data_IF_511856330232
#
_entry.id   IF_511856330232
#
_cell.length_a   1.000
_cell.length_b   1.000
_cell.length_c   1.000
_cell.angle_alpha   90.00
_cell.angle_beta   90.00
_cell.angle_gamma   90.00
#
_symmetry.space_group_name_H-M   'P 1'
#
loop_
_entity.id
_entity.type
_entity.pdbx_description
1 polymer ?
#
# COMPACT_ATOMS: atom_id res chain seq x y z
N UNK A 1 12.19 -39.41 21.42
CA UNK A 1 11.88 -38.07 21.67
C UNK A 1 11.09 -37.71 20.18
N UNK A 2 10.35 -36.41 20.17
CA UNK A 2 9.77 -36.53 18.49
C UNK A 2 10.59 -35.83 18.01
N UNK A 3 10.57 -35.71 16.87
CA UNK A 3 11.55 -34.89 15.62
C UNK A 3 11.23 -33.37 15.47
N UNK A 4 12.03 -32.25 15.32
CA UNK A 4 11.82 -31.27 14.99
C UNK A 4 10.93 -30.80 13.94
N UNK A 5 10.00 -29.82 13.53
CA UNK A 5 9.57 -29.49 12.51
C UNK A 5 8.81 -27.93 12.34
N UNK A 6 9.47 -27.03 11.68
CA UNK A 6 8.89 -25.84 11.90
C UNK A 6 8.30 -25.99 11.07
N UNK A 7 7.18 -24.38 11.38
CA UNK A 7 5.91 -24.55 10.80
C UNK A 7 5.53 -22.93 11.05
N UNK A 8 5.60 -22.44 9.79
CA UNK A 8 5.10 -20.84 9.82
C UNK A 8 3.73 -20.97 10.38
N UNK A 9 3.26 -19.95 11.40
CA UNK A 9 2.20 -19.86 11.81
C UNK A 9 1.55 -19.10 11.25
N UNK A 10 1.80 -18.06 9.73
CA UNK A 10 0.88 -17.50 8.61
C UNK A 10 1.14 -18.20 7.82
N UNK A 11 0.80 -19.73 7.35
CA UNK A 11 1.31 -19.66 5.64
C UNK A 11 0.13 -19.01 4.49
N UNK A 12 0.99 -18.42 3.94
CA UNK A 12 0.07 -17.63 2.53
C UNK A 12 -0.13 -19.04 1.67
N UNK A 13 -1.36 -18.57 0.87
CA UNK A 13 -2.13 -19.05 -0.34
C UNK A 13 -1.21 -18.95 -1.66
N UNK A 14 -1.91 -19.38 -2.50
CA UNK A 14 -0.97 -19.31 -3.99
C UNK A 14 -1.03 -17.54 -4.39
N UNK A 15 -0.28 -16.87 -4.51
CA UNK A 15 -0.80 -15.53 -5.02
C UNK A 15 -1.08 -15.43 -6.85
N UNK A 16 -2.22 -14.76 -6.31
CA UNK A 16 -2.83 -14.76 -7.74
C UNK A 16 -2.76 -13.44 -8.15
N UNK A 17 -2.22 -12.38 -7.59
CA UNK A 17 -2.47 -11.05 -8.15
C UNK A 17 -1.50 -10.51 -9.65
N UNK A 18 -2.15 -10.40 -10.16
CA UNK A 18 -1.19 -9.82 -11.58
C UNK A 18 -0.56 -8.46 -11.35
N UNK A 19 0.46 -8.32 -11.65
CA UNK A 19 1.48 -7.28 -11.31
C UNK A 19 1.53 -7.14 -13.09
N UNK A 20 2.04 -4.93 -12.70
CA UNK A 20 2.55 -4.54 -13.91
C UNK A 20 3.94 -3.86 -13.52
N UNK A 21 4.84 -3.67 -14.49
CA UNK A 21 5.81 -3.33 -14.24
C UNK A 21 5.90 -2.11 -14.35
N UNK A 22 6.83 -0.65 -13.22
CA UNK A 22 6.78 0.67 -13.44
C UNK A 22 7.72 0.32 -14.65
N UNK A 23 7.54 1.50 -15.53
CA UNK A 23 8.53 1.58 -17.07
C UNK A 23 9.92 2.33 -16.41
N UNK A 24 11.14 1.70 -16.87
CA UNK A 24 12.36 1.77 -17.14
C UNK A 24 12.72 2.20 -15.13
N UNK A 25 12.26 0.83 -14.36
CA UNK A 25 12.24 0.49 -13.33
C UNK A 25 13.54 -0.66 -13.06
N UNK A 26 14.26 -1.15 -14.33
CA UNK A 26 15.43 -2.04 -13.89
C UNK A 26 16.55 -1.56 -13.93
N UNK A 27 16.54 -0.12 -14.25
CA UNK A 27 17.73 1.21 -13.93
C UNK A 27 18.06 0.79 -12.55
N UNK A 28 16.93 0.54 -11.42
CA UNK A 28 17.37 1.08 -10.34
C UNK A 28 17.83 -0.56 -9.88
N UNK A 29 17.66 -1.61 -10.42
CA UNK A 29 18.30 -2.99 -9.87
C UNK A 29 19.50 -3.44 -10.41
N UNK A 30 20.21 -4.02 -10.11
CA UNK A 30 21.63 -4.78 -10.27
C UNK A 30 21.25 -5.91 -9.45
N UNK A 31 21.96 -7.11 -10.35
CA UNK A 31 22.63 -8.45 -9.32
C UNK A 31 24.26 -8.45 -9.33
N UNK A 32 24.65 -8.62 -8.48
CA UNK A 32 26.26 -8.84 -8.05
C UNK A 32 26.13 -9.65 -7.04
N UNK A 33 27.98 -10.75 -7.24
CA UNK A 33 28.14 -11.98 -6.33
C UNK A 33 28.93 -11.20 -5.16
N UNK A 34 28.60 -12.17 -4.17
CA UNK A 34 28.94 -11.66 -3.05
C UNK A 34 29.65 -13.03 -2.24
N UNK A 35 30.50 -13.28 -1.75
CA UNK A 35 30.84 -14.77 -1.07
C UNK A 35 30.21 -15.67 -1.97
N UNK A 36 30.11 -15.80 -3.44
CA UNK A 36 29.54 -17.13 -4.01
C UNK A 36 27.73 -16.76 -4.41
N UNK A 37 27.10 -15.96 -3.50
CA UNK A 37 25.63 -15.43 -3.33
C UNK A 37 25.47 -14.54 -4.27
N UNK A 38 24.29 -14.27 -5.11
CA UNK A 38 24.04 -13.75 -6.13
C UNK A 38 23.07 -12.13 -4.84
N UNK A 39 23.21 -11.23 -4.98
CA UNK A 39 22.65 -10.42 -4.08
C UNK A 39 22.15 -9.43 -5.53
N UNK A 40 20.24 -9.42 -4.94
CA UNK A 40 19.57 -8.20 -5.52
C UNK A 40 20.55 -6.41 -4.78
N UNK A 41 20.97 -5.84 -5.48
CA UNK A 41 21.26 -4.14 -5.01
C UNK A 41 20.13 -3.72 -5.61
N UNK A 42 19.40 -2.44 -4.95
CA UNK A 42 18.48 -2.16 -5.25
C UNK A 42 18.73 -1.03 -4.43
N UNK A 43 18.59 -0.15 -5.67
CA UNK A 43 18.80 1.88 -5.50
C UNK A 43 17.69 1.88 -4.70
N UNK A 44 18.29 2.78 -3.30
CA UNK A 44 17.21 3.52 -2.72
C UNK A 44 16.03 4.32 -3.21
N UNK A 45 16.47 5.18 -4.36
CA UNK A 45 15.10 5.83 -5.55
C UNK A 45 14.35 4.86 -5.55
N UNK A 46 14.52 3.39 -5.96
CA UNK A 46 13.29 2.87 -6.10
C UNK A 46 12.38 2.45 -5.26
N UNK A 47 13.08 2.17 -3.91
CA UNK A 47 11.43 2.62 -2.88
C UNK A 47 10.59 3.68 -2.98
N UNK A 48 11.53 5.33 -2.95
CA UNK A 48 10.52 6.07 -3.68
C UNK A 48 10.08 6.19 -4.47
N UNK A 49 10.08 5.59 -5.67
CA UNK A 49 9.47 5.33 -6.72
C UNK A 49 8.16 4.74 -6.86
N UNK A 50 8.51 3.76 -6.18
CA UNK A 50 7.29 2.33 -6.34
C UNK A 50 6.45 3.01 -5.05
N UNK A 51 7.41 3.38 -4.17
CA UNK A 51 6.15 4.18 -2.96
C UNK A 51 5.18 5.25 -2.95
N UNK A 52 5.73 6.07 -4.34
CA UNK A 52 4.70 6.83 -5.14
C UNK A 52 3.91 5.94 -5.92
N UNK A 53 4.50 5.65 -7.04
CA UNK A 53 3.59 4.81 -7.74
C UNK A 53 2.20 4.14 -7.15
N UNK A 54 2.16 3.39 -5.77
CA UNK A 54 1.79 2.61 -5.01
C UNK A 54 0.21 3.42 -4.86
N UNK A 55 1.04 4.66 -3.86
CA UNK A 55 -0.16 5.22 -3.40
C UNK A 55 -0.81 6.35 -3.88
N UNK A 56 -0.31 6.83 -5.22
CA UNK A 56 -0.99 7.34 -6.47
C UNK A 56 -2.33 6.71 -6.82
N UNK A 57 -2.01 5.41 -7.30
CA UNK A 57 -2.78 4.27 -7.69
C UNK A 57 -3.91 3.56 -6.73
N UNK A 58 -3.41 3.14 -5.46
CA UNK A 58 -4.12 2.87 -4.51
C UNK A 58 -5.57 4.11 -4.35
N UNK A 59 -5.23 5.41 -4.59
CA UNK A 59 -5.82 6.51 -4.12
C UNK A 59 -6.75 6.83 -5.54
N UNK A 60 -7.20 6.30 -6.21
CA UNK A 60 -7.49 6.77 -7.68
C UNK A 60 -8.28 5.37 -8.61
N UNK A 61 -7.73 4.33 -7.75
CA UNK A 61 -7.91 2.76 -8.45
C UNK A 61 -8.85 1.65 -7.40
N UNK A 62 -9.21 0.96 -7.98
CA UNK A 62 -10.09 0.16 -6.94
C UNK A 62 -9.56 -1.50 -7.61
N UNK A 63 -9.15 -2.56 -6.94
CA UNK A 63 -9.06 -4.09 -7.37
C UNK A 63 -10.48 -4.17 -7.93
N UNK A 64 -10.05 -5.02 -9.84
CA UNK A 64 -11.68 -5.52 -10.23
C UNK A 64 -12.55 -6.31 -9.10
N UNK A 65 -11.72 -7.31 -8.43
CA UNK A 65 -13.10 -8.08 -7.50
C UNK A 65 -13.60 -7.21 -6.78
N UNK A 66 -13.07 -6.29 -6.40
CA UNK A 66 -13.85 -5.30 -5.51
C UNK A 66 -15.11 -4.56 -6.03
N UNK A 67 -14.79 -3.84 -7.48
CA UNK A 67 -15.92 -3.36 -8.24
C UNK A 67 -16.66 -4.81 -8.87
N UNK A 68 -16.50 -5.82 -9.34
CA UNK A 68 -17.30 -7.00 -9.55
C UNK A 68 -18.16 -7.50 -8.43
N UNK A 69 -17.88 -7.27 -7.44
CA UNK A 69 -18.71 -7.51 -6.04
C UNK A 69 -19.90 -6.69 -6.14
N UNK A 70 -19.59 -5.04 -6.15
CA UNK A 70 -20.44 -3.91 -6.04
C UNK A 70 -21.16 -4.16 -7.17
N UNK A 71 -20.94 -4.65 -8.49
CA UNK A 71 -21.93 -4.22 -9.48
C UNK A 71 -23.04 -5.75 -9.80
N UNK A 72 -22.62 -6.96 -8.87
CA UNK A 72 -23.44 -8.29 -8.21
C UNK A 72 -24.33 -7.48 -7.52
N UNK A 73 -24.70 -6.64 -6.75
CA UNK A 73 -25.43 -6.26 -6.14
C UNK A 73 -27.06 -5.58 -7.11
N UNK A 74 -26.19 -5.17 -8.56
CA UNK A 74 -27.39 -4.66 -9.01
C UNK A 74 -28.37 -5.69 -9.51
N UNK A 75 -27.74 -7.00 -9.91
CA UNK A 75 -28.82 -7.92 -10.64
C UNK A 75 -29.08 -8.81 -9.48
N UNK A 76 -28.81 -9.01 -8.35
CA UNK A 76 -28.97 -10.00 -7.28
C UNK A 76 -30.61 -9.34 -6.72
N UNK A 77 -31.50 -9.71 -6.94
CA UNK A 77 -33.16 -10.15 -6.47
C UNK A 77 -33.51 -9.73 -5.07
N UNK A 78 -32.45 -10.20 -4.65
CA UNK A 78 -32.48 -9.85 -2.81
C UNK A 78 -32.10 -8.89 -2.45
N UNK A 79 -31.66 -7.41 -3.45
CA UNK A 79 -30.86 -6.40 -2.74
C UNK A 79 -32.25 -5.79 -3.17
N UNK A 80 -32.14 -4.33 -1.65
CA UNK A 80 -32.84 -3.38 -1.85
C UNK A 80 -33.04 -2.43 -2.71
N UNK A 81 -33.67 -1.47 -3.58
CA UNK A 81 -33.30 -0.36 -4.23
C UNK A 81 -32.86 0.40 -3.84
N UNK A 82 -32.27 0.49 -2.30
CA UNK A 82 -31.46 1.46 -1.12
C UNK A 82 -29.80 0.93 -1.62
N UNK A 83 -30.12 -0.41 -1.99
CA UNK A 83 -28.60 -1.21 -1.61
C UNK A 83 -27.86 -1.04 -3.41
N UNK A 84 -28.84 -1.29 -4.45
CA UNK A 84 -28.93 -1.02 -5.87
C UNK A 84 -28.20 0.48 -6.12
N UNK A 85 -28.60 1.69 -5.52
CA UNK A 85 -28.41 2.87 -5.69
C UNK A 85 -27.20 3.35 -5.24
N UNK A 86 -26.84 2.83 -3.81
CA UNK A 86 -25.61 3.22 -3.10
C UNK A 86 -24.31 2.29 -4.25
N UNK A 87 -24.84 1.23 -4.71
CA UNK A 87 -23.76 0.68 -5.54
C UNK A 87 -23.75 0.95 -6.86
N UNK A 88 -24.85 1.60 -7.35
CA UNK A 88 -24.35 2.08 -8.42
C UNK A 88 -23.36 3.89 -8.25
N UNK A 89 -23.89 4.66 -7.10
CA UNK A 89 -23.22 5.64 -6.87
C UNK A 89 -21.71 5.01 -6.34
N UNK A 90 -21.42 3.94 -5.70
CA UNK A 90 -20.11 4.11 -5.83
C UNK A 90 -19.41 3.44 -7.22
N UNK A 91 -20.12 2.67 -8.02
CA UNK A 91 -19.32 2.57 -9.14
C UNK A 91 -18.93 3.36 -10.35
N UNK A 92 -19.92 4.51 -9.85
CA UNK A 92 -19.88 5.86 -10.62
C UNK A 92 -18.65 6.73 -9.91
N UNK A 93 -18.31 7.00 -8.91
CA UNK A 93 -17.72 7.43 -8.23
C UNK A 93 -15.86 7.06 -7.99
N UNK A 94 -15.85 5.29 -8.65
CA UNK A 94 -15.01 4.77 -9.23
C UNK A 94 -14.49 4.95 -10.64
N UNK A 95 -15.54 4.98 -11.52
CA UNK A 95 -15.73 5.44 -12.42
C UNK A 95 -14.19 6.86 -12.75
N UNK A 96 -15.24 7.81 -11.91
CA UNK A 96 -14.68 9.39 -11.55
C UNK A 96 -13.32 9.27 -10.89
N UNK A 97 -12.99 8.40 -10.37
CA UNK A 97 -11.26 8.83 -9.79
C UNK A 97 -10.22 8.29 -10.86
N UNK A 98 -10.99 6.80 -11.52
CA UNK A 98 -9.70 6.43 -12.37
C UNK A 98 -9.59 7.48 -13.34
N UNK A 99 -9.88 8.59 -13.63
CA UNK A 99 -8.76 9.17 -14.27
C UNK A 99 -7.92 10.12 -13.44
N UNK A 100 -7.89 10.20 -12.78
CA UNK A 100 -6.46 10.77 -11.34
C UNK A 100 -6.39 12.05 -11.42
N UNK A 101 -7.69 12.56 -11.50
CA UNK A 101 -8.15 14.00 -10.87
C UNK A 101 -8.87 14.23 -9.90
N UNK A 102 -9.58 13.07 -9.56
CA UNK A 102 -10.43 13.33 -7.82
C UNK A 102 -10.30 12.14 -7.22
N UNK A 103 -9.72 11.53 -6.01
CA UNK A 103 -9.11 10.69 -5.57
C UNK A 103 -10.17 9.97 -5.01
N UNK A 104 -10.58 8.33 -4.92
CA UNK A 104 -11.91 7.69 -4.71
C UNK A 104 -12.55 8.55 -3.48
N UNK A 105 -11.82 8.76 -2.74
CA UNK A 105 -12.47 9.13 -1.36
C UNK A 105 -12.03 10.46 -0.51
N UNK A 106 -12.66 11.40 -0.02
CA UNK A 106 -12.09 12.71 0.97
C UNK A 106 -10.80 12.19 1.96
N UNK A 107 -11.28 11.29 2.41
CA UNK A 107 -10.43 10.32 3.47
C UNK A 107 -9.70 9.62 2.70
N UNK A 108 -8.20 10.44 2.11
CA UNK A 108 -6.96 9.73 1.95
C UNK A 108 -6.19 8.75 2.28
N UNK A 109 -6.60 8.61 3.76
CA UNK A 109 -6.14 7.86 4.56
C UNK A 109 -4.80 7.85 5.08
N UNK A 110 -4.39 7.14 5.95
CA UNK A 110 -2.96 7.47 6.59
C UNK A 110 -2.15 5.88 5.61
N UNK A 111 -1.27 6.69 5.35
CA UNK A 111 -0.22 5.59 4.78
C UNK A 111 0.14 4.56 5.73
N UNK A 112 0.20 3.45 5.05
CA UNK A 112 0.73 1.99 5.64
C UNK A 112 1.02 1.18 4.89
N UNK A 113 2.52 1.12 4.94
CA UNK A 113 3.52 -0.06 4.41
C UNK A 113 3.73 -1.26 4.97
N UNK A 114 3.67 -2.29 4.67
CA UNK A 114 4.68 -3.74 5.23
C UNK A 114 5.14 -4.18 4.09
N UNK A 115 6.72 -4.25 4.36
CA UNK A 115 7.37 -4.38 3.54
C UNK A 115 8.12 -5.44 4.25
N UNK A 116 8.34 -6.76 3.07
CA UNK A 116 9.36 -8.07 3.63
C UNK A 116 10.30 -8.08 2.68
N UNK A 117 12.06 -7.65 3.30
CA UNK A 117 13.00 -7.72 2.59
C UNK A 117 13.65 -9.13 2.57
N UNK A 118 14.09 -9.42 1.70
CA UNK A 118 14.84 -10.60 1.36
C UNK A 118 16.41 -10.31 1.56
N UNK A 119 16.55 -11.37 2.17
CA UNK A 119 17.93 -11.64 2.92
C UNK A 119 19.31 -11.07 1.56
N UNK A 120 18.83 -11.51 0.48
CA UNK A 120 19.84 -11.33 -0.61
C UNK A 120 19.48 -9.78 -1.25
N UNK A 121 18.49 -9.37 -0.51
CA UNK A 121 18.84 -7.67 -0.90
C UNK A 121 19.08 -6.45 -0.08
N UNK A 122 19.78 -5.96 -1.14
CA UNK A 122 20.53 -4.64 -0.38
C UNK A 122 20.35 -3.49 -0.94
N UNK A 123 19.42 -2.56 -0.42
CA UNK A 123 19.47 -1.12 -0.22
C UNK A 123 20.50 0.32 -0.26
N UNK A 124 21.07 -0.30 0.72
CA UNK A 124 22.47 0.47 0.85
C UNK A 124 22.18 2.11 1.56
N UNK A 125 20.40 2.08 2.13
CA UNK A 125 20.46 3.10 2.95
C UNK A 125 18.93 3.13 3.81
N UNK A 126 18.63 4.25 4.19
CA UNK A 126 17.58 4.24 5.11
C UNK A 126 16.09 3.49 4.26
N UNK A 127 15.80 2.80 4.48
CA UNK A 127 14.63 2.66 3.34
C UNK A 127 13.34 3.00 4.02
N UNK A 128 13.10 3.27 5.38
CA UNK A 128 11.66 4.16 5.72
C UNK A 128 11.62 5.29 5.35
N UNK A 129 12.99 6.00 5.23
CA UNK A 129 12.90 7.91 4.40
C UNK A 129 12.81 7.24 3.14
N UNK A 130 13.49 6.29 2.09
CA UNK A 130 13.00 6.66 0.77
C UNK A 130 11.30 6.65 0.67
N UNK A 131 10.97 5.48 1.26
CA UNK A 131 9.33 5.32 1.56
C UNK A 131 8.50 6.22 1.72
N UNK A 132 9.21 6.68 2.99
CA UNK A 132 8.30 7.92 3.17
C UNK A 132 8.58 9.36 2.24
N UNK A 133 9.71 9.32 1.39
CA UNK A 133 9.68 10.35 0.35
C UNK A 133 8.87 9.86 -0.44
N UNK A 134 8.38 8.85 -0.88
CA UNK A 134 7.52 8.16 -2.06
C UNK A 134 6.07 9.18 -1.89
N UNK A 135 5.60 8.27 -0.67
CA UNK A 135 4.79 9.08 0.18
C UNK A 135 4.28 10.20 0.15
N UNK A 136 5.05 11.08 0.56
CA UNK A 136 5.17 12.91 0.27
C UNK A 136 4.85 13.30 -0.68
N UNK A 137 5.94 12.54 -1.89
CA UNK A 137 5.74 12.78 -3.45
C UNK A 137 4.23 13.04 -3.59
N UNK A 138 3.14 12.12 -2.77
CA UNK A 138 2.29 11.05 -4.05
C UNK A 138 1.24 12.22 -3.27
N UNK A 139 1.15 12.57 -1.88
CA UNK A 139 0.82 13.35 -1.22
C UNK A 139 0.28 14.80 -1.83
N UNK A 140 1.73 15.90 -1.93
CA UNK A 140 1.97 17.07 -2.37
C UNK A 140 1.78 17.30 -3.77
N UNK A 141 2.21 16.29 -4.81
CA UNK A 141 1.93 16.15 -6.07
C UNK A 141 0.47 16.05 -6.56
N UNK A 142 -0.48 15.46 -6.02
CA UNK A 142 -1.51 14.47 -6.25
C UNK A 142 -2.70 15.88 -5.41
N UNK A 143 -3.93 15.87 -6.01
CA UNK A 143 -5.47 16.27 -4.95
C UNK A 143 -5.56 15.49 -4.30
N UNK A 144 -4.83 15.24 -3.04
CA UNK A 144 -5.07 14.03 -2.16
C UNK A 144 -5.09 15.00 -0.67
N UNK A 145 -5.53 14.63 0.41
CA UNK A 145 -5.99 15.10 1.80
C UNK A 145 -4.62 15.35 3.16
N UNK A 146 -3.91 15.83 3.25
CA UNK A 146 -3.13 15.88 4.35
C UNK A 146 -3.92 15.34 5.77
N UNK A 147 -4.25 14.16 6.08
CA UNK A 147 -4.52 13.74 7.44
C UNK A 147 -3.98 13.71 8.79
N UNK A 148 -2.83 13.73 8.88
CA UNK A 148 -2.00 13.33 9.89
C UNK A 148 -1.98 14.30 10.50
N UNK A 149 -2.21 14.25 12.28
CA UNK A 149 -2.01 15.23 13.39
C UNK A 149 -0.74 14.66 14.08
N UNK A 150 -0.14 15.22 14.34
CA UNK A 150 1.03 15.28 15.48
C UNK A 150 1.16 16.00 16.61
N UNK A 151 0.39 15.19 17.90
CA UNK A 151 0.32 15.81 19.13
C UNK A 151 2.30 16.75 19.66
N UNK A 152 2.30 17.99 19.77
CA UNK A 152 3.28 18.75 20.42
C UNK A 152 3.25 18.51 21.62
N UNK A 153 2.27 18.25 22.83
CA UNK A 153 2.07 17.98 24.01
C UNK A 153 0.57 17.25 24.27
N UNK A 154 -0.08 16.78 25.24
CA UNK A 154 -1.40 16.58 25.71
C UNK A 154 -2.43 16.70 25.07
N UNK A 155 -2.49 17.93 24.34
CA UNK A 155 -3.36 18.85 24.33
C UNK A 155 -3.24 19.50 22.81
N UNK A 156 -2.38 19.89 22.77
CA UNK A 156 -1.73 20.64 21.32
C UNK A 156 -1.73 19.74 20.31
N UNK A 157 -1.80 20.10 19.34
CA UNK A 157 -1.45 19.64 17.73
C UNK A 157 -1.09 20.28 16.76
N UNK A 158 -0.91 19.21 15.75
CA UNK A 158 -0.58 20.35 14.68
C UNK A 158 -0.57 19.50 13.50
N UNK A 159 -1.45 19.72 11.92
CA UNK A 159 -1.28 18.57 11.01
C UNK A 159 0.25 19.15 10.39
N UNK A 160 0.35 17.70 9.45
CA UNK A 160 2.07 17.69 9.45
C UNK A 160 1.81 18.87 8.25
N UNK A 161 0.80 18.44 7.47
CA UNK A 161 1.22 19.82 5.95
C UNK A 161 1.09 18.73 4.87
N UNK A 162 1.52 17.13 4.82
CA UNK A 162 2.17 16.37 3.77
C UNK A 162 1.43 14.96 3.62
N UNK A 163 0.70 14.65 5.08
CA UNK A 163 0.45 13.55 5.48
C UNK A 163 1.24 12.09 6.05
N UNK A 164 2.29 12.65 6.14
CA UNK A 164 3.43 12.00 7.23
C UNK A 164 3.36 12.33 8.69
N UNK A 165 3.72 11.63 9.58
CA UNK A 165 4.41 9.74 8.71
C UNK A 165 3.46 8.73 8.71
N UNK A 166 4.08 8.54 7.56
CA UNK A 166 3.46 6.81 7.62
C UNK A 166 3.93 5.66 8.57
N UNK A 167 3.51 4.82 8.55
CA UNK A 167 3.15 3.80 9.48
C UNK A 167 4.13 2.61 8.32
N UNK A 168 5.51 2.34 8.93
CA UNK A 168 6.10 1.53 8.05
C UNK A 168 6.86 0.20 8.70
N UNK A 169 6.21 -1.13 8.52
CA UNK A 169 6.58 -2.03 8.86
C UNK A 169 7.65 -2.84 7.76
N UNK A 170 8.88 -3.22 8.61
CA UNK A 170 10.20 -3.77 7.81
C UNK A 170 10.10 -4.82 8.13
N UNK A 171 9.90 -6.35 7.46
CA UNK A 171 9.80 -7.34 8.00
C UNK A 171 11.63 -8.28 7.64
N UNK A 172 12.29 -8.50 8.17
CA UNK A 172 13.16 -9.65 7.37
C UNK A 172 12.57 -11.14 7.00
N UNK A 173 13.00 -11.52 6.13
CA UNK A 173 12.59 -12.38 5.39
C UNK A 173 13.82 -13.30 4.37
N UNK A 174 13.74 -14.13 4.44
CA UNK A 174 14.68 -15.05 3.06
C UNK A 174 14.63 -14.86 1.51
N UNK A 175 15.39 -14.96 1.04
CA UNK A 175 15.89 -14.63 -0.72
C UNK A 175 16.16 -13.03 -1.00
N UNK A 176 15.24 -13.35 -2.48
CA UNK A 176 16.38 -12.07 -3.11
C UNK A 176 14.98 -11.02 -3.80
N UNK A 177 14.19 -10.97 -3.10
CA UNK A 177 12.93 -10.29 -3.16
C UNK A 177 12.57 -9.39 -2.27
N UNK A 178 12.58 -8.36 -2.63
CA UNK A 178 11.83 -7.16 -1.88
C UNK A 178 9.94 -7.30 -2.02
N UNK A 179 9.37 -7.42 -0.99
CA UNK A 179 7.53 -7.33 -1.29
C UNK A 179 7.31 -6.37 -0.53
N UNK A 180 6.13 -5.92 -0.69
CA UNK A 180 5.39 -5.21 -0.23
C UNK A 180 3.63 -5.23 -0.61
N UNK A 181 3.16 -4.28 0.98
CA UNK A 181 2.22 -4.11 0.51
C UNK A 181 1.40 -2.41 0.53
N UNK A 182 0.83 -2.10 0.40
CA UNK A 182 0.68 -0.41 0.54
C UNK A 182 -0.88 -0.82 0.73
N UNK A 183 -1.12 0.58 1.75
CA UNK A 183 -2.50 0.46 2.30
C UNK A 183 -2.45 2.25 2.69
N UNK A 184 -3.87 2.61 1.53
CA UNK A 184 -4.31 3.93 2.31
C UNK A 184 -5.61 3.94 3.33
N UNK A 185 -4.74 3.51 4.71
CA UNK A 185 -6.20 3.18 5.58
C UNK A 185 -6.73 4.32 5.76
N UNK A 186 -8.74 4.69 5.15
CA UNK A 186 -9.22 5.61 6.08
C UNK A 186 -9.68 5.44 7.39
N UNK A 187 -9.64 6.35 8.36
CA UNK A 187 -9.74 7.03 9.85
C UNK A 187 -11.00 6.18 10.23
N UNK A 188 -12.10 6.47 9.65
CA UNK A 188 -13.75 5.98 9.86
C UNK A 188 -13.48 4.36 10.01
N UNK A 189 -12.73 3.62 8.84
CA UNK A 189 -12.36 1.93 8.65
C UNK A 189 -11.38 1.54 9.82
N UNK A 190 -10.23 2.44 10.05
CA UNK A 190 -9.51 2.01 11.01
C UNK A 190 -10.14 1.73 12.55
N UNK A 191 -11.16 2.77 12.70
CA UNK A 191 -11.73 3.54 14.15
C UNK A 191 -12.68 2.28 14.64
N UNK A 192 -13.01 1.43 13.65
CA UNK A 192 -13.73 -0.09 13.59
C UNK A 192 -13.25 -1.27 13.59
N UNK A 193 -11.51 -1.30 13.95
CA UNK A 193 -10.78 -2.28 14.60
C UNK A 193 -11.38 -2.69 16.25
N UNK A 194 -11.48 -3.52 16.24
CA UNK A 194 -11.94 -3.93 17.84
C UNK A 194 -11.01 -5.29 18.51
N UNK A 195 -10.71 -4.65 19.82
CA UNK A 195 -10.10 -6.40 20.52
C UNK A 195 -11.18 -6.72 21.45
N UNK A 196 -11.36 -7.89 21.98
CA UNK A 196 -12.39 -8.15 23.15
C UNK A 196 -11.77 -9.36 23.77
#
# INVERSE_FOLDING_TARGET
MPDFKYQDPMPLGADTTKYYKIEGSEKFVSVVNFDGQDVLKVDPQALTVLSNTAMRDVSFLLRPAHNDQVAKILSDPEASENDKLVAMAFLRNAEISANFELPFCQDTGTATIVAKKGQQVWTGGNDAERISEGVYKTYTEENLRYSQTVALDMYNEKNTGTNLPAQIDLYATEGDAYKFLFIAKGGGSANKTMLF
#
